data_IF_998596436922
#
_entry.id   IF_998596436922
#
_cell.length_a   1.000
_cell.length_b   1.000
_cell.length_c   1.000
_cell.angle_alpha   90.00
_cell.angle_beta   90.00
_cell.angle_gamma   90.00
#
_symmetry.space_group_name_H-M   'P 1'
#
loop_
_entity.id
_entity.type
_entity.pdbx_description
1 polymer ?
#
# COMPACT_ATOMS: atom_id res chain seq x y z
N UNK A 1 -21.08 -17.18 6.49
CA UNK A 1 -19.82 -17.08 5.47
C UNK A 1 -19.47 -18.40 4.59
N UNK A 2 -20.39 -17.45 3.25
CA UNK A 2 -19.66 -18.58 2.60
C UNK A 2 -18.65 -19.24 2.06
N UNK A 3 -18.36 -20.46 2.00
CA UNK A 3 -16.37 -21.41 2.08
C UNK A 3 -16.52 -21.80 0.59
N UNK A 4 -15.63 -21.89 -0.64
CA UNK A 4 -15.67 -23.14 -1.31
C UNK A 4 -15.43 -24.49 -0.95
N UNK A 5 -15.99 -25.17 -1.65
CA UNK A 5 -16.19 -26.22 -0.84
C UNK A 5 -14.76 -27.00 -0.28
N UNK A 6 -13.67 -27.14 -1.62
CA UNK A 6 -12.62 -27.64 -1.38
C UNK A 6 -11.52 -26.73 -0.14
N UNK A 7 -12.42 -25.59 0.25
CA UNK A 7 -12.14 -25.44 1.80
C UNK A 7 -12.48 -25.79 3.23
N UNK A 8 -13.53 -25.77 2.75
CA UNK A 8 -14.26 -26.51 3.69
C UNK A 8 -13.93 -27.96 4.28
N UNK A 9 -13.90 -28.62 3.09
CA UNK A 9 -12.85 -30.37 3.15
C UNK A 9 -11.65 -29.92 3.89
N UNK A 10 -11.01 -28.87 3.57
CA UNK A 10 -9.73 -28.93 4.28
C UNK A 10 -9.97 -28.46 5.36
N UNK A 11 -10.46 -27.68 5.96
CA UNK A 11 -10.74 -27.37 7.30
C UNK A 11 -11.58 -28.33 8.13
N UNK A 12 -12.45 -29.64 7.70
CA UNK A 12 -12.93 -30.28 8.19
C UNK A 12 -11.28 -31.47 8.76
N UNK A 13 -10.61 -32.05 7.57
CA UNK A 13 -9.49 -32.74 7.97
C UNK A 13 -8.90 -31.88 8.86
N UNK A 14 -8.52 -30.75 9.08
CA UNK A 14 -7.31 -30.40 9.65
C UNK A 14 -8.26 -30.06 11.34
N UNK A 15 -9.71 -29.79 11.41
CA UNK A 15 -10.39 -30.40 12.18
C UNK A 15 -10.39 -31.41 13.49
N UNK A 16 -10.92 -32.48 12.34
CA UNK A 16 -10.63 -34.01 12.56
C UNK A 16 -9.47 -34.16 12.74
N UNK A 17 -7.76 -34.07 12.38
CA UNK A 17 -6.25 -34.23 13.06
C UNK A 17 -6.29 -33.64 14.09
N UNK A 18 -6.70 -32.41 14.24
CA UNK A 18 -6.14 -31.78 15.60
C UNK A 18 -6.66 -31.17 16.36
N UNK A 19 -8.10 -32.19 16.34
CA UNK A 19 -9.19 -31.58 17.74
C UNK A 19 -9.41 -30.36 17.74
N UNK A 20 -9.05 -28.98 16.80
CA UNK A 20 -9.71 -28.04 17.12
C UNK A 20 -10.85 -27.67 16.27
N UNK A 21 -11.44 -26.70 16.75
CA UNK A 21 -12.97 -26.66 16.03
C UNK A 21 -12.85 -25.89 14.85
N UNK A 22 -13.77 -26.11 13.91
CA UNK A 22 -13.45 -25.14 12.42
C UNK A 22 -13.20 -23.68 12.91
N UNK A 23 -14.26 -22.77 13.94
CA UNK A 23 -14.61 -21.80 14.08
C UNK A 23 -13.22 -21.30 14.25
N UNK A 24 -12.24 -22.12 15.45
CA UNK A 24 -10.63 -21.75 16.06
C UNK A 24 -9.57 -21.45 15.05
N UNK A 25 -9.93 -22.80 14.01
CA UNK A 25 -8.88 -22.68 12.61
C UNK A 25 -9.09 -21.08 11.67
N UNK A 26 -10.25 -20.82 11.69
CA UNK A 26 -10.47 -20.29 11.49
C UNK A 26 -10.42 -18.52 12.12
N UNK A 27 -10.33 -18.08 13.05
CA UNK A 27 -9.95 -17.43 13.82
C UNK A 27 -8.13 -17.26 13.77
N UNK A 28 -7.58 -18.09 13.84
CA UNK A 28 -6.11 -18.31 13.64
C UNK A 28 -5.95 -17.93 12.95
N UNK A 29 -6.72 -18.39 11.48
CA UNK A 29 -6.38 -17.92 10.11
C UNK A 29 -5.77 -16.42 9.95
N UNK A 30 -7.34 -16.10 10.33
CA UNK A 30 -7.52 -14.38 9.88
C UNK A 30 -6.17 -13.46 10.86
N UNK A 31 -6.41 -14.26 12.11
CA UNK A 31 -5.06 -13.56 13.12
C UNK A 31 -4.20 -13.17 12.15
N UNK A 32 -3.39 -13.94 11.61
CA UNK A 32 -2.57 -14.73 11.00
C UNK A 32 -2.19 -13.44 9.74
N UNK A 33 -3.42 -13.59 9.20
CA UNK A 33 -3.39 -12.53 8.11
C UNK A 33 -3.13 -11.22 8.70
N UNK A 34 -4.14 -10.74 9.31
CA UNK A 34 -3.84 -9.61 10.10
C UNK A 34 -2.93 -9.20 10.42
N UNK A 35 -1.83 -9.94 11.09
CA UNK A 35 -0.47 -9.51 11.95
C UNK A 35 0.32 -9.11 10.43
N UNK A 36 0.15 -9.71 9.50
CA UNK A 36 0.81 -9.26 8.45
C UNK A 36 0.31 -8.32 7.47
N UNK A 37 -0.87 -8.26 7.89
CA UNK A 37 -1.51 -7.05 6.83
C UNK A 37 -1.33 -5.35 7.85
N UNK A 38 -1.34 -5.63 9.25
CA UNK A 38 -0.84 -4.37 9.96
C UNK A 38 0.93 -3.94 10.03
N UNK A 39 1.31 -4.70 9.18
CA UNK A 39 2.35 -4.58 8.63
C UNK A 39 2.80 -3.28 7.72
N UNK A 40 2.57 -2.01 8.21
CA UNK A 40 2.86 -0.80 7.03
C UNK A 40 3.58 -1.14 6.03
N UNK A 41 2.80 -1.38 4.70
CA UNK A 41 3.46 -1.79 3.48
C UNK A 41 4.55 -0.80 3.71
N UNK A 42 5.90 -0.92 3.44
CA UNK A 42 7.14 -0.24 3.66
C UNK A 42 6.75 1.08 2.30
N UNK A 43 6.21 2.02 2.66
CA UNK A 43 6.01 2.80 1.95
C UNK A 43 7.35 3.72 1.79
N UNK A 44 8.09 3.34 0.41
CA UNK A 44 9.04 3.83 0.16
C UNK A 44 8.94 5.39 0.73
N UNK A 45 9.97 5.79 1.22
CA UNK A 45 9.71 7.01 2.42
C UNK A 45 9.84 7.91 1.17
N UNK A 46 8.79 8.83 1.20
CA UNK A 46 8.35 9.80 -0.01
C UNK A 46 9.17 10.53 -0.23
N UNK A 47 10.02 11.07 -1.17
CA UNK A 47 10.93 12.03 -1.43
C UNK A 47 10.63 13.42 -0.39
N UNK A 48 11.28 13.95 0.73
CA UNK A 48 11.12 14.87 1.39
C UNK A 48 11.86 16.28 0.20
N UNK A 49 10.04 16.68 -0.66
CA UNK A 49 10.81 17.77 -1.66
C UNK A 49 10.96 19.10 -0.45
N UNK A 50 12.21 19.46 -0.52
CA UNK A 50 12.72 20.29 0.61
C UNK A 50 12.43 21.60 -0.39
N UNK A 51 11.57 21.68 -1.32
CA UNK A 51 11.21 22.58 -2.59
C UNK A 51 11.33 23.98 -2.52
N UNK A 52 12.18 24.70 -2.06
CA UNK A 52 13.19 26.15 -1.93
C UNK A 52 11.72 26.55 -0.82
N UNK A 53 11.79 28.42 -1.08
CA UNK A 53 11.24 28.98 -0.45
C UNK A 53 9.51 29.01 -1.52
N UNK A 54 8.43 29.28 -0.81
CA UNK A 54 7.60 29.39 -1.18
C UNK A 54 7.52 30.56 -2.58
N UNK A 55 7.14 30.09 -3.78
CA UNK A 55 6.97 31.47 -4.93
C UNK A 55 5.62 32.04 -4.64
N UNK A 56 5.68 33.20 -5.21
CA UNK A 56 4.51 33.78 -5.27
C UNK A 56 3.83 33.16 -6.44
N UNK A 57 2.62 33.05 -6.79
CA UNK A 57 2.43 33.34 -8.65
C UNK A 57 3.07 33.80 -9.59
N UNK A 58 3.67 35.33 -8.98
CA UNK A 58 4.07 36.02 -10.12
C UNK A 58 5.84 35.84 -10.42
N UNK A 59 6.30 35.20 -8.99
CA UNK A 59 7.27 34.71 -9.21
C UNK A 59 7.51 33.38 -10.12
N UNK A 60 6.70 32.66 -9.94
CA UNK A 60 6.42 31.53 -10.40
C UNK A 60 6.42 31.65 -11.76
N UNK A 61 5.41 32.23 -12.94
CA UNK A 61 5.62 32.88 -14.07
C UNK A 61 6.64 33.27 -14.76
N UNK A 62 7.44 34.41 -14.13
CA UNK A 62 8.56 34.54 -14.45
C UNK A 62 9.37 33.92 -14.55
N UNK A 63 9.09 32.78 -13.86
CA UNK A 63 10.85 31.61 -13.73
C UNK A 63 10.17 30.85 -14.80
N UNK A 64 9.09 30.28 -15.29
CA UNK A 64 8.65 29.86 -16.57
C UNK A 64 8.87 30.14 -17.72
N UNK A 65 8.45 31.78 -17.81
CA UNK A 65 8.88 32.68 -18.91
C UNK A 65 10.63 32.59 -19.42
N UNK A 66 11.17 32.87 -18.34
CA UNK A 66 12.93 32.92 -18.43
C UNK A 66 13.11 31.49 -18.83
N UNK A 67 12.57 30.10 -18.16
CA UNK A 67 13.06 28.88 -18.70
C UNK A 67 12.43 28.12 -20.04
N UNK A 68 11.31 28.71 -20.87
CA UNK A 68 11.01 28.80 -22.11
C UNK A 68 11.96 29.01 -23.27
N UNK A 69 12.18 30.72 -23.03
CA UNK A 69 13.20 31.35 -23.71
C UNK A 69 14.36 30.87 -23.64
N UNK A 70 15.00 30.57 -22.47
CA UNK A 70 16.48 29.59 -22.62
C UNK A 70 16.01 28.26 -23.16
N UNK A 71 15.08 27.77 -23.26
CA UNK A 71 14.93 26.51 -23.88
C UNK A 71 15.11 26.91 -25.66
N UNK A 72 14.41 27.91 -26.18
CA UNK A 72 13.94 28.21 -27.62
C UNK A 72 15.52 28.94 -27.96
N UNK A 73 16.41 29.77 -27.07
CA UNK A 73 17.46 30.49 -27.63
C UNK A 73 18.59 28.99 -27.82
N UNK A 74 18.72 27.60 -27.24
CA UNK A 74 19.16 26.48 -27.23
C UNK A 74 19.18 26.13 -28.98
N UNK A 75 18.40 26.04 -29.37
CA UNK A 75 17.40 25.50 -30.56
C UNK A 75 17.64 26.56 -31.79
#
# INVERSE_FOLDING_TARGET
MYLPEDLEVRLDAQSSATGISKAELIRRGIALLLDDAERPKRSRKLPAFDSGRPLSPEAMDDAFYEHIKDRAARR
#
